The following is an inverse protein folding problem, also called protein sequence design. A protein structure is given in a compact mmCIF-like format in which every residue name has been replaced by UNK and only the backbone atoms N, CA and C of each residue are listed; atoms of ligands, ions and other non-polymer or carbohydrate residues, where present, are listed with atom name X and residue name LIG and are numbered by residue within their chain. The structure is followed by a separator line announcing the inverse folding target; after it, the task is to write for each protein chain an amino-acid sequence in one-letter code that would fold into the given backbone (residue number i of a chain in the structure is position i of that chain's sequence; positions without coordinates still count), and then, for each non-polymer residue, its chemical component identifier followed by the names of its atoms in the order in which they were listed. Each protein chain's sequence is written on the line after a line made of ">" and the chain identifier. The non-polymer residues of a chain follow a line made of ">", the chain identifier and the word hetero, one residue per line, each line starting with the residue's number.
data_IF_488306518242
#
_entry.id   IF_488306518242
#
_cell.length_a   1.000
_cell.length_b   1.000
_cell.length_c   1.000
_cell.angle_alpha   90.00
_cell.angle_beta   90.00
_cell.angle_gamma   90.00
#
_symmetry.space_group_name_H-M   'P 1'
#
loop_
_entity.id
_entity.type
_entity.pdbx_description
1 polymer ?
#
# COMPACT_ATOMS: atom_id res chain seq x y z
N UNK A 1 2.24 -32.68 -3.60
CA UNK A 1 1.61 -31.50 -3.72
C UNK A 1 2.17 -30.60 -3.02
N UNK A 2 2.79 -29.50 -3.03
CA UNK A 2 3.58 -28.60 -2.49
C UNK A 2 2.28 -27.88 -1.60
N UNK A 3 2.53 -27.97 -0.18
CA UNK A 3 1.67 -27.16 0.85
C UNK A 3 2.45 -25.67 0.92
N UNK A 4 1.65 -24.68 -0.24
CA UNK A 4 1.88 -23.43 -0.13
C UNK A 4 1.14 -22.82 0.87
N UNK A 5 1.74 -21.93 1.60
CA UNK A 5 1.18 -21.49 2.48
C UNK A 5 -0.08 -20.50 2.28
N UNK A 6 -0.97 -20.92 2.78
CA UNK A 6 -1.87 -19.45 2.33
C UNK A 6 -1.56 -17.84 2.89
N UNK A 7 -1.35 -17.39 1.19
CA UNK A 7 -0.98 -16.22 1.35
C UNK A 7 -1.93 -14.88 1.85
N UNK A 8 -3.31 -15.05 1.83
CA UNK A 8 -4.06 -14.21 2.63
C UNK A 8 -4.41 -14.43 4.15
N UNK A 9 -3.28 -13.88 4.23
CA UNK A 9 -3.22 -14.14 6.16
C UNK A 9 -4.53 -13.17 6.73
N UNK A 10 -4.54 -11.95 6.58
CA UNK A 10 -5.16 -10.92 7.00
C UNK A 10 -6.62 -10.78 5.89
N UNK A 11 -6.46 -10.44 4.47
CA UNK A 11 -7.41 -9.90 3.38
C UNK A 11 -8.38 -11.17 2.91
N UNK A 12 -8.46 -11.95 3.70
CA UNK A 12 -9.98 -12.95 4.19
C UNK A 12 -11.10 -11.98 4.90
N UNK A 13 -10.80 -11.66 5.72
CA UNK A 13 -11.55 -10.84 7.10
C UNK A 13 -12.55 -9.96 6.36
N UNK A 14 -11.98 -9.40 5.19
CA UNK A 14 -12.88 -8.07 4.29
C UNK A 14 -12.79 -8.64 2.64
N UNK A 15 -12.70 -9.99 2.42
CA UNK A 15 -12.89 -10.62 0.98
C UNK A 15 -13.72 -11.71 1.30
N UNK A 16 -13.13 -12.35 1.91
CA UNK A 16 -14.42 -13.98 1.94
C UNK A 16 -15.22 -13.53 2.79
N UNK A 17 -16.70 -14.76 2.95
CA UNK A 17 -17.88 -14.62 3.14
C UNK A 17 -18.92 -13.82 2.73
N UNK A 18 -20.21 -14.05 2.93
CA UNK A 18 -21.48 -13.17 2.39
C UNK A 18 -21.48 -11.80 3.14
N UNK A 19 -21.45 -12.33 4.66
CA UNK A 19 -20.84 -10.77 5.25
C UNK A 19 -20.16 -9.59 4.77
N UNK A 20 -19.14 -10.04 4.20
CA UNK A 20 -18.05 -8.64 3.40
C UNK A 20 -18.58 -8.70 2.07
N UNK A 21 -20.21 -8.34 1.48
CA UNK A 21 -20.67 -7.74 0.59
C UNK A 21 -20.11 -6.39 1.01
N UNK A 22 -20.68 -5.69 1.74
CA UNK A 22 -20.31 -3.93 2.12
C UNK A 22 -18.65 -3.90 1.44
N UNK A 23 -17.93 -4.13 2.14
CA UNK A 23 -16.13 -4.40 2.29
C UNK A 23 -15.81 -4.53 0.64
N UNK A 24 -16.42 -5.72 -0.18
CA UNK A 24 -16.39 -6.52 -1.48
C UNK A 24 -16.66 -4.65 -2.37
N UNK A 25 -18.02 -4.20 -1.81
CA UNK A 25 -18.02 -2.72 -2.90
C UNK A 25 -17.34 -2.11 -2.89
N UNK A 26 -17.10 -1.32 -1.63
CA UNK A 26 -15.61 -0.84 -1.63
C UNK A 26 -14.44 -0.85 -2.33
N UNK A 27 -14.22 -2.13 -2.00
CA UNK A 27 -12.74 -2.63 -2.86
C UNK A 27 -12.79 -2.44 -4.64
N UNK A 28 -15.02 -3.08 -4.74
CA UNK A 28 -14.64 -2.51 -6.70
C UNK A 28 -14.60 -1.06 -6.87
N UNK A 29 -14.92 -0.40 -5.64
CA UNK A 29 -15.02 1.00 -5.92
C UNK A 29 -13.38 1.50 -6.23
N UNK A 30 -12.37 1.16 -5.98
CA UNK A 30 -11.00 1.16 -5.83
C UNK A 30 -10.45 0.25 -7.00
N UNK A 31 -11.05 -0.67 -7.93
CA UNK A 31 -10.66 -0.92 -9.12
C UNK A 31 -10.41 -2.84 -8.75
N UNK A 32 -10.78 -3.37 -7.55
CA UNK A 32 -10.81 -4.34 -7.33
C UNK A 32 -11.91 -5.32 -8.62
N UNK A 33 -11.67 -6.21 -9.11
CA UNK A 33 -12.44 -7.41 -9.77
C UNK A 33 -12.91 -8.50 -8.86
N UNK A 34 -13.33 -9.63 -9.69
CA UNK A 34 -13.56 -10.83 -9.19
C UNK A 34 -12.31 -11.57 -9.26
N UNK A 35 -11.60 -11.22 -10.00
CA UNK A 35 -10.04 -12.30 -10.34
C UNK A 35 -9.45 -11.70 -9.58
N UNK A 36 -9.23 -10.93 -7.76
CA UNK A 36 -8.42 -9.91 -7.22
C UNK A 36 -8.95 -10.78 -5.81
N UNK A 37 -10.17 -11.41 -5.89
CA UNK A 37 -10.40 -12.07 -4.36
C UNK A 37 -9.61 -13.17 -3.89
N UNK A 38 -8.82 -13.60 -4.52
CA UNK A 38 -8.15 -14.51 -3.64
C UNK A 38 -6.69 -14.46 -4.06
N UNK A 39 -6.38 -13.08 -4.17
CA UNK A 39 -5.02 -11.92 -4.00
C UNK A 39 -5.37 -11.49 -2.34
N UNK A 40 -3.28 -11.88 -2.39
CA UNK A 40 -3.37 -11.00 -0.47
C UNK A 40 -3.23 -9.53 -1.10
N UNK A 41 -3.38 -8.83 -0.82
CA UNK A 41 -3.54 -7.59 -0.51
C UNK A 41 -2.22 -6.59 -0.10
N UNK A 42 -1.83 -5.94 -0.35
CA UNK A 42 -0.43 -5.78 -0.27
C UNK A 42 -0.36 -4.16 -0.23
N UNK A 43 0.04 -3.27 0.64
CA UNK A 43 0.01 -2.17 1.61
C UNK A 43 1.32 -1.66 0.35
N UNK A 44 1.46 -0.99 0.03
CA UNK A 44 2.82 -0.33 -0.59
C UNK A 44 2.59 1.33 -0.11
N UNK A 45 3.22 1.46 0.79
CA UNK A 45 3.64 2.70 1.76
C UNK A 45 4.53 3.44 1.32
N UNK A 46 4.17 4.80 0.74
CA UNK A 46 4.77 5.81 0.69
C UNK A 46 5.59 7.11 1.39
N UNK A 47 6.35 7.56 1.70
CA UNK A 47 6.43 9.10 2.38
C UNK A 47 6.95 10.29 1.34
N UNK A 48 6.57 9.58 0.00
CA UNK A 48 6.53 10.90 -0.93
C UNK A 48 5.89 12.42 -0.09
N UNK A 49 6.89 13.38 -0.60
CA UNK A 49 6.27 14.65 -0.14
C UNK A 49 7.13 15.71 -0.80
N UNK A 50 6.71 16.73 -1.26
CA UNK A 50 7.64 17.85 -2.14
C UNK A 50 8.41 18.32 -0.92
N UNK A 51 7.97 18.19 0.32
CA UNK A 51 9.07 19.06 1.13
C UNK A 51 10.42 19.03 1.23
N UNK A 52 10.98 18.01 0.62
CA UNK A 52 12.82 17.63 0.53
C UNK A 52 12.91 16.57 -0.16
N UNK A 53 13.99 16.73 -1.12
CA UNK A 53 14.55 15.86 -2.28
C UNK A 53 14.84 14.77 -1.65
N UNK A 54 14.93 14.28 -0.32
CA UNK A 54 14.96 12.92 -0.17
C UNK A 54 13.85 12.36 -0.45
N UNK A 55 12.58 12.71 -0.19
CA UNK A 55 11.07 11.97 -0.57
C UNK A 55 10.35 11.94 -2.61
N UNK A 56 11.13 13.36 -3.24
CA UNK A 56 10.63 13.40 -4.51
C UNK A 56 10.32 12.10 -5.49
N UNK A 57 11.63 11.33 -5.25
CA UNK A 57 11.70 9.91 -5.86
C UNK A 57 10.68 8.58 -5.81
N UNK A 58 10.19 9.24 -4.39
CA UNK A 58 9.29 7.60 -4.23
C UNK A 58 7.92 7.79 -4.32
N UNK A 59 7.28 8.86 -5.30
CA UNK A 59 6.10 8.70 -5.52
C UNK A 59 6.32 7.77 -6.93
N UNK A 60 7.08 7.49 -7.82
CA UNK A 60 7.90 6.82 -8.93
C UNK A 60 8.16 5.21 -8.26
N UNK A 61 8.84 5.46 -7.56
CA UNK A 61 9.48 3.78 -6.68
C UNK A 61 8.11 3.52 -6.08
N UNK A 62 7.33 3.87 -5.56
CA UNK A 62 5.57 3.01 -5.21
C UNK A 62 5.04 2.70 -6.45
N UNK A 63 4.60 3.32 -7.54
CA UNK A 63 4.47 2.85 -8.74
C UNK A 63 4.79 1.62 -9.54
N UNK A 64 6.13 1.58 -9.52
CA UNK A 64 7.04 0.80 -9.81
C UNK A 64 6.54 -0.48 -8.72
N UNK A 65 6.70 -0.45 -7.31
CA UNK A 65 6.42 -1.43 -6.43
C UNK A 65 4.80 -2.17 -6.51
N UNK A 66 4.45 -0.87 -7.09
CA UNK A 66 2.83 -1.74 -7.18
C UNK A 66 2.31 -2.86 -8.68
N UNK A 67 3.29 -2.23 -9.77
CA UNK A 67 4.48 -3.48 -10.78
C UNK A 67 3.96 -4.76 -10.26
N UNK A 68 5.71 -4.51 -9.46
CA UNK A 68 6.11 -5.79 -8.86
C UNK A 68 4.98 -6.61 -8.22
N UNK A 69 4.37 -6.08 -7.22
CA UNK A 69 3.20 -6.88 -6.33
C UNK A 69 2.15 -7.71 -7.38
N UNK A 70 2.15 -6.55 -8.91
CA UNK A 70 1.08 -7.60 -9.51
C UNK A 70 1.64 -8.34 -10.13
N UNK A 71 2.83 -8.64 -10.80
CA UNK A 71 3.35 -9.29 -11.31
C UNK A 71 3.69 -10.34 -10.15
N UNK A 72 3.44 -10.45 -9.37
CA UNK A 72 4.22 -11.46 -8.37
C UNK A 72 2.51 -12.13 -8.21
N UNK A 73 1.64 -11.72 -8.40
CA UNK A 73 0.07 -12.23 -8.42
C UNK A 73 -0.48 -11.55 -7.02
N UNK A 74 -0.05 -10.24 -6.46
CA UNK A 74 -1.05 -9.77 -5.27
C UNK A 74 -1.61 -8.60 -6.21
N UNK A 75 -2.51 -8.27 -4.77
CA UNK A 75 -3.14 -6.66 -5.39
C UNK A 75 -2.71 -5.40 -4.92
N UNK A 76 -2.13 -4.82 -5.24
CA UNK A 76 -1.11 -3.11 -4.67
C UNK A 76 -2.26 -2.62 -3.73
N UNK A 77 -2.05 -2.00 -2.94
CA UNK A 77 -2.90 -0.64 -2.33
C UNK A 77 -2.09 0.47 -1.71
N UNK A 78 -2.25 1.64 -2.92
CA UNK A 78 -0.89 2.46 -1.91
C UNK A 78 -1.63 3.36 -1.07
N UNK A 79 -0.62 4.02 -0.27
CA UNK A 79 -1.20 4.76 0.68
C UNK A 79 0.36 5.63 1.22
N UNK A 80 -0.04 7.00 1.33
CA UNK A 80 0.98 7.86 2.20
C UNK A 80 1.31 8.16 3.95
N UNK A 81 2.12 8.20 4.10
CA UNK A 81 2.43 8.71 5.09
C UNK A 81 3.18 9.92 5.35
N UNK A 82 3.47 10.60 6.51
CA UNK A 82 3.98 12.26 6.77
C UNK A 82 5.56 11.66 6.81
N UNK A 83 6.83 12.29 5.86
CA UNK A 83 7.99 12.74 6.66
C UNK A 83 8.26 13.75 6.73
N UNK A 84 9.40 14.36 7.46
CA UNK A 84 9.60 15.58 7.75
C UNK A 84 11.55 16.00 7.01
N UNK A 85 12.03 17.54 7.13
CA UNK A 85 13.37 17.16 6.38
C UNK A 85 14.45 17.66 7.68
N UNK A 86 15.43 16.83 8.13
CA UNK A 86 16.40 16.86 9.00
C UNK A 86 17.11 18.76 8.48
N UNK A 87 17.23 18.36 7.27
CA UNK A 87 18.08 19.78 6.61
C UNK A 87 17.39 20.97 6.59
N UNK A 88 16.00 20.71 6.47
CA UNK A 88 15.15 21.95 6.64
C UNK A 88 14.93 22.35 7.96
N UNK A 89 14.55 21.41 8.80
CA UNK A 89 14.19 21.74 10.14
C UNK A 89 15.13 22.30 11.44
N UNK A 90 16.74 22.13 10.62
CA UNK A 90 17.93 22.69 11.45
C UNK A 90 17.63 24.09 11.78
N UNK A 91 18.29 24.60 12.87
CA UNK A 91 18.05 25.86 13.66
C UNK A 91 16.70 26.48 14.02
N UNK A 92 15.62 25.74 13.75
CA UNK A 92 14.36 26.64 14.59
C UNK A 92 13.54 25.42 15.37
N UNK A 93 12.43 26.26 15.89
CA UNK A 93 11.71 25.36 16.79
C UNK A 93 10.73 23.98 15.92
N UNK A 94 11.10 23.80 14.52
CA UNK A 94 10.69 22.99 13.76
C UNK A 94 11.93 20.91 14.45
N UNK A 95 13.29 21.63 14.74
CA UNK A 95 13.72 20.51 15.41
C UNK A 95 13.81 20.61 16.70
N UNK A 96 13.25 20.35 18.08
CA UNK A 96 12.89 20.41 19.00
C UNK A 96 13.91 19.64 19.79
N UNK A 97 14.74 20.35 20.46
CA UNK A 97 15.78 19.55 21.00
C UNK A 97 15.23 18.88 22.49
#
# INVERSE_FOLDING_TARGET
>A
MTDQPDMKTRSHEVTDFPSRAPARAMLRATGMTDDDWDKPQIGVVSSWNEVTPCNMPLADLAKRAKEGVRYAGGYPIEFNTIAVSDGISMGHEGMRA
#
